data_IF_536285449524
#
_entry.id   IF_536285449524
#
_cell.length_a   1.000
_cell.length_b   1.000
_cell.length_c   1.000
_cell.angle_alpha   90.00
_cell.angle_beta   90.00
_cell.angle_gamma   90.00
#
_symmetry.space_group_name_H-M   'P 1'
#
loop_
_entity.id
_entity.type
_entity.pdbx_description
1 polymer ?
#
# COMPACT_ATOMS: atom_id res chain seq x y z
N UNK A 1 17.25 -8.56 5.01
CA UNK A 1 16.49 -9.61 4.34
C UNK A 1 15.87 -9.23 3.60
N UNK A 2 15.56 -10.06 2.54
CA UNK A 2 15.52 -9.28 1.17
C UNK A 2 13.62 -9.64 1.71
N UNK A 3 12.72 -8.53 1.36
CA UNK A 3 11.53 -8.44 2.00
C UNK A 3 10.64 -8.33 0.31
N UNK A 4 10.66 -8.27 -0.57
CA UNK A 4 10.24 -8.66 -1.65
C UNK A 4 10.33 -9.93 -2.35
N UNK A 5 11.31 -10.52 -1.98
CA UNK A 5 10.70 -12.11 -1.65
C UNK A 5 10.49 -12.17 -0.76
N UNK A 6 10.24 -12.27 0.36
CA UNK A 6 9.47 -12.46 1.53
C UNK A 6 7.81 -12.77 1.30
N UNK A 7 7.45 -11.04 0.65
CA UNK A 7 6.28 -10.75 0.15
C UNK A 7 5.70 -11.38 -0.67
N UNK A 8 6.38 -11.84 -2.02
CA UNK A 8 6.24 -12.51 -3.10
C UNK A 8 5.83 -13.85 -2.38
N UNK A 9 6.45 -14.42 -1.58
CA UNK A 9 6.39 -15.42 -0.87
C UNK A 9 4.89 -15.76 0.27
N UNK A 10 4.97 -15.05 0.65
CA UNK A 10 3.67 -14.41 1.69
C UNK A 10 2.24 -14.67 0.64
N UNK A 11 2.30 -13.84 -0.50
CA UNK A 11 1.06 -14.34 -1.30
C UNK A 11 0.58 -15.13 -2.01
N UNK A 12 1.91 -15.52 -2.27
CA UNK A 12 2.06 -16.97 -2.67
C UNK A 12 1.31 -18.23 -2.01
N UNK A 13 1.41 -17.86 -1.03
CA UNK A 13 1.53 -19.31 -0.01
C UNK A 13 1.21 -18.78 1.64
N UNK A 14 -0.12 -18.15 1.76
CA UNK A 14 -0.27 -17.35 2.63
C UNK A 14 -0.72 -18.03 4.28
N UNK A 15 -1.30 -19.76 4.15
CA UNK A 15 -0.95 -20.33 4.92
C UNK A 15 0.27 -20.80 5.84
N UNK A 16 1.37 -20.57 4.90
CA UNK A 16 2.31 -20.93 5.50
C UNK A 16 3.22 -20.05 6.67
N UNK A 17 2.46 -19.03 6.63
CA UNK A 17 2.95 -17.67 7.55
C UNK A 17 1.93 -17.59 8.48
N UNK A 18 0.46 -18.54 8.56
CA UNK A 18 -0.50 -18.40 9.14
C UNK A 18 -1.80 -17.17 8.76
N UNK A 19 -1.21 -17.19 7.56
CA UNK A 19 -2.41 -16.08 7.26
C UNK A 19 -3.85 -16.51 6.20
N UNK A 20 -4.56 -16.28 6.83
CA UNK A 20 -5.80 -16.85 5.91
C UNK A 20 -6.17 -16.15 4.45
N UNK A 21 -5.30 -15.64 3.99
CA UNK A 21 -5.12 -15.00 2.93
C UNK A 21 -6.32 -13.65 2.39
N UNK A 22 -6.83 -13.04 3.46
CA UNK A 22 -7.86 -12.09 3.25
C UNK A 22 -6.69 -10.75 3.60
N UNK A 23 -7.58 -9.86 2.62
CA UNK A 23 -6.76 -8.11 2.74
C UNK A 23 -6.75 -7.92 4.12
N UNK A 24 -7.46 -7.80 4.81
CA UNK A 24 -7.61 -7.23 6.51
C UNK A 24 -6.22 -7.97 6.69
N UNK A 25 -6.16 -9.26 6.98
CA UNK A 25 -5.03 -10.24 7.43
C UNK A 25 -3.60 -9.98 6.87
N UNK A 26 -3.08 -10.20 5.59
CA UNK A 26 -2.36 -9.36 4.85
C UNK A 26 -2.24 -7.68 5.45
N UNK A 27 -3.03 -7.02 5.41
CA UNK A 27 -2.68 -5.34 6.05
C UNK A 27 -1.98 -5.24 7.38
N UNK A 28 -2.84 -6.07 8.63
CA UNK A 28 -2.41 -6.41 9.90
C UNK A 28 -0.83 -7.27 9.70
N UNK A 29 -0.73 -8.40 8.90
CA UNK A 29 0.63 -8.62 9.28
C UNK A 29 2.11 -7.98 8.58
N UNK A 30 1.53 -7.28 7.52
CA UNK A 30 2.86 -6.13 6.74
C UNK A 30 2.95 -4.84 7.72
N UNK A 31 1.89 -4.50 8.55
CA UNK A 31 1.95 -3.50 9.81
C UNK A 31 2.40 -3.82 10.55
N UNK A 32 2.60 -5.72 11.42
CA UNK A 32 3.48 -6.07 12.27
C UNK A 32 4.99 -5.74 11.19
N UNK A 33 5.21 -6.79 10.27
CA UNK A 33 6.66 -6.41 9.75
C UNK A 33 7.15 -5.54 9.91
N UNK A 34 6.40 -4.26 9.32
CA UNK A 34 6.93 -3.05 9.37
C UNK A 34 7.28 -2.27 11.05
N UNK A 35 5.97 -2.53 11.78
CA UNK A 35 6.50 -1.93 13.34
C UNK A 35 7.75 -2.92 13.94
N UNK A 36 8.01 -4.26 13.33
CA UNK A 36 9.33 -4.81 13.65
C UNK A 36 10.56 -4.35 12.80
N UNK A 37 10.21 -3.33 12.15
CA UNK A 37 12.06 -2.64 11.39
C UNK A 37 11.60 -1.24 11.91
N UNK A 38 11.49 -0.66 13.38
CA UNK A 38 10.95 0.25 13.77
C UNK A 38 10.18 1.21 12.79
N UNK A 39 9.06 1.05 12.29
CA UNK A 39 8.14 1.65 11.35
C UNK A 39 9.13 2.08 10.06
N UNK A 40 10.54 1.75 9.86
CA UNK A 40 11.03 2.47 8.67
C UNK A 40 10.88 1.39 7.38
N UNK A 41 10.15 0.12 7.18
CA UNK A 41 10.07 -0.84 6.27
C UNK A 41 9.43 0.41 4.94
N UNK A 42 8.00 0.75 5.37
CA UNK A 42 7.09 0.95 4.68
C UNK A 42 7.19 2.54 4.63
N UNK A 43 8.34 3.51 5.53
CA UNK A 43 8.34 4.58 5.21
C UNK A 43 8.22 5.42 3.73
N UNK A 44 7.02 5.91 3.95
CA UNK A 44 6.89 6.62 1.80
C UNK A 44 5.78 5.91 1.10
N UNK A 45 5.31 4.77 1.78
CA UNK A 45 4.76 4.13 0.79
C UNK A 45 3.29 4.38 0.79
N UNK A 46 2.65 4.83 1.61
CA UNK A 46 1.64 5.78 1.59
C UNK A 46 1.47 7.01 0.46
N UNK A 47 2.41 7.84 0.68
CA UNK A 47 2.48 9.01 -0.02
C UNK A 47 3.13 8.32 -1.08
N UNK A 48 3.70 7.29 -1.75
CA UNK A 48 3.61 6.76 -2.85
C UNK A 48 2.33 6.46 -3.76
N UNK A 49 1.19 6.53 -2.89
CA UNK A 49 -0.37 5.75 -3.37
C UNK A 49 -1.52 7.05 -3.80
N UNK A 50 -0.83 7.94 -2.59
CA UNK A 50 -1.48 9.13 -2.78
C UNK A 50 -2.03 9.73 -3.91
N UNK A 51 -0.35 10.17 -4.70
CA UNK A 51 -0.86 11.11 -6.15
C UNK A 51 -1.21 10.16 -7.22
N UNK A 52 -1.20 8.95 -6.80
CA UNK A 52 -1.90 7.76 -7.98
C UNK A 52 -3.45 7.59 -7.54
N UNK A 53 -3.78 7.78 -6.13
CA UNK A 53 -5.30 7.89 -5.80
C UNK A 53 -6.00 8.97 -6.37
N UNK A 54 -5.20 10.78 -6.21
CA UNK A 54 -5.26 12.05 -6.64
C UNK A 54 -6.15 12.82 -5.62
N UNK A 55 -6.62 11.57 -4.08
CA UNK A 55 -7.17 12.50 -3.40
C UNK A 55 -7.25 11.25 -2.28
N UNK A 56 -7.63 11.72 -1.04
CA UNK A 56 -7.31 10.57 0.76
C UNK A 56 -6.18 10.97 0.85
N UNK A 57 -5.38 11.92 1.44
CA UNK A 57 -4.55 12.43 2.16
C UNK A 57 -4.80 12.55 3.28
N UNK A 58 -5.83 12.31 3.97
CA UNK A 58 -6.06 11.90 5.33
C UNK A 58 -6.42 10.34 5.57
N UNK A 59 -6.14 9.58 4.32
CA UNK A 59 -6.13 8.01 4.79
C UNK A 59 -5.00 7.51 4.56
N UNK A 60 -4.87 6.07 5.36
CA UNK A 60 -3.68 5.00 5.79
C UNK A 60 -3.77 4.26 4.40
N UNK A 61 -2.70 3.85 4.33
CA UNK A 61 -2.45 2.79 3.18
C UNK A 61 -3.10 2.05 2.78
N UNK A 62 -4.00 1.23 3.65
CA UNK A 62 -4.30 0.23 3.52
C UNK A 62 -6.01 0.47 2.47
N UNK A 63 -6.55 2.12 3.09
CA UNK A 63 -7.76 2.29 2.95
C UNK A 63 -7.43 3.09 1.40
N UNK A 64 -6.20 3.57 1.11
CA UNK A 64 -5.79 4.04 -0.48
C UNK A 64 -5.54 2.40 -1.87
N UNK A 65 -4.99 1.08 -0.94
CA UNK A 65 -5.34 0.33 -1.98
C UNK A 65 -6.42 0.06 -2.57
N UNK A 66 -7.44 0.32 -1.33
CA UNK A 66 -8.95 0.12 -1.87
C UNK A 66 -9.60 1.15 -2.60
N UNK A 67 -8.63 2.02 -2.79
CA UNK A 67 -9.18 3.33 -3.38
C UNK A 67 -8.97 2.84 -4.71
N UNK A 68 -7.80 2.40 -4.95
CA UNK A 68 -7.10 1.90 -6.39
C UNK A 68 -7.68 0.84 -7.03
N UNK A 69 -7.82 -0.51 -6.12
CA UNK A 69 -8.49 -1.69 -6.64
C UNK A 69 -10.07 -1.14 -6.89
N UNK A 70 -10.85 -0.40 -6.37
CA UNK A 70 -11.97 -0.57 -6.51
C UNK A 70 -12.39 1.08 -6.98
N UNK A 71 -12.36 1.58 -7.64
CA UNK A 71 -12.25 3.35 -8.26
C UNK A 71 -13.59 3.61 -8.80
N UNK A 72 -14.03 4.36 -7.82
CA UNK A 72 -15.57 5.03 -8.06
C UNK A 72 -16.51 4.19 -6.56
N UNK A 73 -15.89 3.61 -5.93
CA UNK A 73 -16.20 2.81 -4.81
C UNK A 73 -16.36 3.87 -3.46
N UNK A 74 -17.41 4.20 -3.09
CA UNK A 74 -17.29 5.43 -1.60
C UNK A 74 -17.91 4.50 -0.30
N UNK A 75 -18.30 3.36 -0.58
CA UNK A 75 -18.42 2.62 1.00
C UNK A 75 -18.45 1.14 0.35
N UNK A 76 -18.62 -0.08 1.26
CA UNK A 76 -18.71 -1.63 1.39
C UNK A 76 -17.64 -1.89 1.04
N UNK A 77 -16.25 -1.71 1.31
CA UNK A 77 -14.94 -2.34 0.90
C UNK A 77 -15.17 -3.20 1.82
N UNK A 78 -15.77 -3.53 2.65
CA UNK A 78 -15.42 -4.68 3.82
C UNK A 78 -16.40 -5.91 3.28
N UNK A 79 -17.20 -5.70 2.72
CA UNK A 79 -18.26 -7.26 2.16
C UNK A 79 -17.38 -7.48 0.99
N UNK A 80 -17.07 -6.32 -0.15
CA UNK A 80 -16.35 -6.29 -1.09
C UNK A 80 -14.80 -7.46 -1.39
N UNK A 81 -14.14 -6.75 -0.61
CA UNK A 81 -13.03 -7.36 -0.09
C UNK A 81 -12.65 -8.97 0.86
N UNK A 82 -14.34 -9.06 1.32
CA UNK A 82 -14.62 -10.49 1.86
C UNK A 82 -15.36 -11.62 0.58
N UNK A 83 -15.91 -10.94 -0.54
CA UNK A 83 -16.68 -11.39 -1.50
C UNK A 83 -15.11 -11.24 -2.88
N UNK A 84 -16.38 -11.19 -3.38
CA UNK A 84 -15.58 -11.25 -5.00
C UNK A 84 -14.14 -10.16 -5.28
N UNK A 85 -14.08 -9.45 -4.98
CA UNK A 85 -13.24 -8.13 -4.94
C UNK A 85 -11.87 -8.54 -4.32
N UNK A 86 -12.29 -10.07 -3.37
CA UNK A 86 -10.86 -10.38 -2.33
C UNK A 86 -9.65 -10.62 -3.19
N UNK A 87 -9.63 -11.40 -4.06
CA UNK A 87 -8.56 -11.30 -4.91
C UNK A 87 -7.39 -10.27 -6.10
N UNK A 88 -8.37 -9.71 -6.21
CA UNK A 88 -7.95 -7.93 -6.66
C UNK A 88 -7.55 -7.13 -6.06
N UNK A 89 -8.15 -7.34 -4.46
CA UNK A 89 -7.26 -6.15 -3.76
C UNK A 89 -6.33 -6.58 -3.66
N UNK A 90 -5.58 -7.93 -3.11
CA UNK A 90 -4.71 -8.61 -2.27
C UNK A 90 -3.71 -8.71 -3.62
N UNK A 91 -3.82 -8.82 -5.00
CA UNK A 91 -3.05 -8.74 -6.10
C UNK A 91 -2.74 -7.41 -5.99
N UNK A 92 -3.57 -6.67 -6.04
CA UNK A 92 -3.38 -4.89 -6.01
C UNK A 92 -1.81 -4.87 -4.52
N UNK A 93 -1.93 -5.27 -3.85
CA UNK A 93 -1.76 -4.65 -2.67
C UNK A 93 -0.25 -4.78 -3.04
N UNK A 94 0.09 -6.14 -3.30
CA UNK A 94 1.26 -7.49 -3.44
C UNK A 94 2.02 -6.18 -4.69
N UNK A 95 1.44 -6.20 -5.61
CA UNK A 95 2.21 -5.31 -6.84
C UNK A 95 2.33 -3.92 -6.67
N UNK A 96 1.53 -3.06 -5.30
CA UNK A 96 2.24 -2.09 -5.45
C UNK A 96 3.54 -1.57 -4.25
N UNK A 97 3.37 -3.06 -3.27
CA UNK A 97 4.49 -3.38 -2.66
C UNK A 97 6.31 -3.88 -3.30
N UNK A 98 5.67 -4.18 -4.07
CA UNK A 98 7.04 -4.69 -4.82
C UNK A 98 7.15 -3.29 -5.86
N UNK A 99 6.79 -3.07 -6.45
CA UNK A 99 6.36 -1.64 -7.35
C UNK A 99 7.22 -0.50 -6.42
N UNK A 100 6.49 -0.14 -5.12
CA UNK A 100 7.26 0.97 -4.05
C UNK A 100 8.87 0.28 -3.52
N UNK A 101 9.46 -1.12 -3.53
CA UNK A 101 10.29 -1.44 -2.92
C UNK A 101 11.68 -1.57 -4.41
N UNK A 102 11.09 -1.56 -5.64
CA UNK A 102 12.04 -1.10 -6.48
C UNK A 102 12.33 -0.28 -6.74
N UNK A 103 11.22 1.07 -6.54
CA UNK A 103 11.49 2.23 -6.68
C UNK A 103 12.25 2.82 -5.68
N UNK A 104 12.21 2.45 -4.33
CA UNK A 104 13.19 3.29 -3.26
C UNK A 104 14.35 2.27 -3.53
N UNK A 105 14.68 1.13 -4.22
CA UNK A 105 15.55 0.62 -4.28
C UNK A 105 16.80 1.60 -5.78
N UNK A 106 16.32 2.48 -6.39
CA UNK A 106 16.92 3.04 -7.09
C UNK A 106 17.51 4.20 -6.46
N UNK A 107 18.51 4.90 -7.07
CA UNK A 107 19.49 6.25 -6.87
C UNK A 107 18.35 7.78 -6.27
N UNK A 108 18.28 7.62 -5.24
CA UNK A 108 17.32 9.01 -4.78
C UNK A 108 16.07 8.46 -4.55
N UNK A 109 15.57 7.02 -4.91
CA UNK A 109 14.35 6.62 -4.86
C UNK A 109 13.51 6.88 -3.82
N UNK A 110 13.56 7.08 -2.83
CA UNK A 110 12.95 7.64 -1.11
C UNK A 110 12.88 8.95 -1.33
N UNK A 111 13.68 9.72 -2.35
CA UNK A 111 13.79 11.51 -2.24
C UNK A 111 12.52 11.67 -3.16
N UNK A 112 12.90 10.85 -4.33
CA UNK A 112 11.97 11.03 -5.35
C UNK A 112 9.94 10.55 -5.03
N UNK A 113 10.37 9.87 -4.20
CA UNK A 113 8.66 9.42 -3.63
C UNK A 113 8.10 10.67 -2.97
N UNK A 114 8.88 11.17 -2.07
CA UNK A 114 8.68 12.29 -1.29
C UNK A 114 8.64 13.71 -2.12
N UNK A 115 9.06 13.96 -3.15
CA UNK A 115 9.41 14.82 -3.95
C UNK A 115 7.69 14.98 -4.64
N UNK A 116 7.62 13.80 -5.42
CA UNK A 116 6.09 13.42 -5.80
C UNK A 116 5.34 13.85 -5.29
N UNK A 117 5.33 13.12 -4.22
CA UNK A 117 3.99 13.51 -2.85
C UNK A 117 3.95 15.19 -2.30
N UNK A 118 4.94 15.73 -2.51
CA UNK A 118 5.06 16.68 -2.07
C UNK A 118 4.39 17.99 -3.32
N UNK A 119 4.80 17.85 -4.47
CA UNK A 119 4.55 17.86 -5.91
C UNK A 119 2.92 17.90 -6.08
N UNK A 120 2.35 17.13 -5.75
CA UNK A 120 0.77 16.52 -5.85
C UNK A 120 0.29 17.51 -4.48
N UNK A 121 0.83 17.40 -3.53
CA UNK A 121 0.31 17.95 -2.23
C UNK A 121 0.22 19.78 -2.32
N UNK A 122 1.37 20.28 -3.18
CA UNK A 122 1.38 21.98 -3.25
C UNK A 122 0.19 22.12 -4.01
N UNK A 123 -0.07 21.02 -5.28
CA UNK A 123 -1.22 21.26 -6.15
C UNK A 123 -2.34 21.34 -5.73
N UNK A 124 -3.09 21.08 -4.50
CA UNK A 124 -4.28 21.24 -4.00
C UNK A 124 -4.64 22.28 -3.40
N UNK A 125 -6.20 22.59 -4.07
CA UNK A 125 -6.22 23.74 -3.50
C UNK A 125 -6.81 24.29 -2.05
N UNK A 126 -6.87 23.08 -1.44
CA UNK A 126 -7.14 23.07 0.23
C UNK A 126 -5.69 23.15 0.94
N UNK A 127 -4.24 22.90 0.01
CA UNK A 127 -3.07 22.64 0.86
C UNK A 127 -2.83 24.28 0.88
N UNK A 128 -2.68 24.61 2.39
CA UNK A 128 -2.00 25.86 2.85
C UNK A 128 -0.49 25.79 3.16
N UNK A 129 0.73 26.37 3.34
CA UNK A 129 1.44 25.96 3.51
C UNK A 129 1.92 26.67 5.16
#
# INVERSE_FOLDING_TARGET
MDYRKLFAEIHRRPELYGLDGSYHDYCTFLLGVDAGNDRQLLTGFRESLVPQVGTGDNLVWPSLVLHLAFPGRTAGWHDEVAGAGRQVANDLLFSLLDEFFRKREERSGTAAIFDEYLTWLKAQSWHRP
#
